data_IF_859048708090
#
_entry.id   IF_859048708090
#
_cell.length_a   1.000
_cell.length_b   1.000
_cell.length_c   1.000
_cell.angle_alpha   90.00
_cell.angle_beta   90.00
_cell.angle_gamma   90.00
#
_symmetry.space_group_name_H-M   'P 1'
#
loop_
_entity.id
_entity.type
_entity.pdbx_description
1 polymer ?
#
# COMPACT_ATOMS: atom_id res chain seq x y z
N UNK A 1 -0.29 -58.32 -38.31
CA UNK A 1 -1.83 -57.48 -38.08
C UNK A 1 -0.82 -57.52 -36.40
N UNK A 2 -0.33 -58.21 -36.02
CA UNK A 2 0.35 -57.99 -34.55
C UNK A 2 1.19 -56.67 -34.12
N UNK A 3 2.12 -56.64 -35.17
CA UNK A 3 3.29 -55.28 -34.81
C UNK A 3 2.41 -54.47 -34.99
N UNK A 4 1.83 -54.08 -35.26
CA UNK A 4 0.73 -52.68 -35.58
C UNK A 4 0.40 -52.27 -34.41
N UNK A 5 -0.50 -53.37 -33.18
CA UNK A 5 -1.03 -52.97 -32.16
C UNK A 5 -0.16 -52.64 -31.11
N UNK A 6 1.41 -53.13 -31.52
CA UNK A 6 2.56 -53.08 -30.39
C UNK A 6 2.79 -51.66 -30.51
N UNK A 7 3.27 -50.97 -31.46
CA UNK A 7 3.18 -49.67 -31.89
C UNK A 7 2.87 -48.44 -31.85
N UNK A 8 0.94 -48.77 -31.38
CA UNK A 8 0.33 -48.37 -31.59
C UNK A 8 0.09 -48.21 -29.90
N UNK A 9 0.22 -48.89 -29.11
CA UNK A 9 0.01 -48.91 -27.53
C UNK A 9 1.30 -48.64 -27.02
N UNK A 10 2.51 -48.82 -27.58
CA UNK A 10 3.48 -47.80 -27.19
C UNK A 10 3.98 -46.18 -27.66
N UNK A 11 2.95 -46.00 -28.64
CA UNK A 11 2.70 -44.79 -28.69
C UNK A 11 1.60 -44.05 -27.29
N UNK A 12 0.82 -44.94 -27.43
CA UNK A 12 -0.62 -44.12 -26.52
C UNK A 12 0.57 -44.27 -24.81
N UNK A 13 1.06 -44.91 -24.30
CA UNK A 13 1.74 -44.75 -23.47
C UNK A 13 2.52 -43.73 -23.26
N UNK A 14 3.65 -43.57 -24.30
CA UNK A 14 4.56 -42.57 -24.40
C UNK A 14 3.91 -40.90 -24.29
N UNK A 15 2.52 -40.98 -24.85
CA UNK A 15 1.48 -39.89 -24.90
C UNK A 15 0.92 -39.71 -23.58
N UNK A 16 0.86 -40.72 -22.96
CA UNK A 16 -0.14 -40.54 -21.48
C UNK A 16 1.19 -40.33 -20.55
N UNK A 17 2.36 -41.19 -20.96
CA UNK A 17 3.46 -40.54 -19.92
C UNK A 17 4.03 -39.08 -20.50
N UNK A 18 3.81 -38.31 -21.28
CA UNK A 18 4.22 -37.20 -21.73
C UNK A 18 3.19 -36.24 -20.79
N UNK A 19 2.12 -36.26 -21.04
CA UNK A 19 0.90 -35.64 -20.63
C UNK A 19 0.89 -35.71 -18.92
N UNK A 20 0.98 -36.78 -18.33
CA UNK A 20 1.47 -37.20 -16.82
C UNK A 20 2.71 -36.14 -15.99
N UNK A 21 3.68 -36.36 -17.02
CA UNK A 21 4.82 -35.39 -16.72
C UNK A 21 4.71 -34.20 -17.08
N UNK A 22 4.14 -33.48 -18.03
CA UNK A 22 3.64 -31.65 -18.36
C UNK A 22 2.44 -31.68 -17.25
N UNK A 23 1.85 -32.15 -16.45
CA UNK A 23 0.69 -32.14 -15.73
C UNK A 23 1.60 -32.42 -14.13
N UNK A 24 2.45 -32.85 -14.08
CA UNK A 24 3.55 -32.67 -12.73
C UNK A 24 4.07 -31.76 -12.94
N UNK A 25 4.90 -31.14 -14.07
CA UNK A 25 5.61 -29.94 -13.68
C UNK A 25 4.41 -28.72 -13.82
N UNK A 26 3.33 -28.67 -14.47
CA UNK A 26 2.59 -28.01 -14.03
C UNK A 26 2.11 -27.27 -12.73
N UNK A 27 2.56 -28.93 -11.69
CA UNK A 27 1.80 -28.41 -10.35
C UNK A 27 3.28 -28.08 -9.63
N UNK A 28 4.25 -28.62 -10.00
CA UNK A 28 5.38 -27.86 -8.77
C UNK A 28 6.56 -28.17 -9.80
N UNK A 29 6.80 -26.59 -10.14
CA UNK A 29 8.06 -26.08 -11.14
C UNK A 29 9.26 -26.30 -10.98
N UNK A 30 10.27 -26.76 -11.68
CA UNK A 30 11.95 -27.63 -11.29
C UNK A 30 12.35 -25.63 -11.88
N UNK A 31 12.97 -24.49 -11.25
CA UNK A 31 13.65 -23.78 -11.70
C UNK A 31 14.90 -23.68 -13.01
N UNK A 32 15.47 -25.06 -12.77
CA UNK A 32 16.31 -25.34 -13.95
C UNK A 32 15.53 -25.75 -15.16
N UNK A 33 14.43 -26.66 -15.11
CA UNK A 33 14.11 -27.00 -16.34
C UNK A 33 13.23 -26.08 -16.93
N UNK A 34 12.87 -25.10 -16.14
CA UNK A 34 11.95 -23.89 -16.44
C UNK A 34 13.20 -22.81 -17.52
N UNK A 35 14.29 -23.20 -17.05
CA UNK A 35 15.39 -22.42 -17.92
C UNK A 35 15.11 -22.99 -19.16
N UNK A 36 15.64 -23.96 -19.37
CA UNK A 36 16.15 -25.07 -20.11
C UNK A 36 14.83 -25.19 -21.22
N UNK A 37 13.68 -24.71 -20.83
CA UNK A 37 12.23 -24.67 -21.94
C UNK A 37 12.11 -23.14 -22.04
N UNK A 38 12.68 -22.45 -21.55
CA UNK A 38 12.89 -20.81 -21.84
C UNK A 38 13.68 -21.04 -23.14
N UNK A 39 14.60 -21.41 -23.45
CA UNK A 39 15.78 -21.47 -24.17
C UNK A 39 15.63 -22.08 -25.33
N UNK A 40 14.61 -23.11 -25.31
CA UNK A 40 13.73 -24.28 -26.45
C UNK A 40 12.45 -23.31 -26.97
N UNK A 41 11.64 -22.60 -26.36
CA UNK A 41 10.52 -22.48 -26.82
C UNK A 41 10.87 -20.50 -27.28
N UNK A 42 11.90 -20.06 -26.93
CA UNK A 42 12.30 -19.14 -27.61
C UNK A 42 12.05 -18.74 -29.20
N UNK A 43 11.91 -19.67 -29.68
CA UNK A 43 11.40 -19.33 -31.06
C UNK A 43 9.72 -19.24 -31.45
N UNK A 44 9.12 -20.25 -30.81
CA UNK A 44 7.66 -20.58 -30.52
C UNK A 44 6.98 -19.14 -30.13
N UNK A 45 7.64 -18.30 -29.24
CA UNK A 45 7.46 -17.28 -28.69
C UNK A 45 7.44 -15.87 -29.59
N UNK A 46 8.25 -16.29 -30.52
CA UNK A 46 8.31 -15.06 -31.34
C UNK A 46 7.07 -15.38 -32.31
N UNK A 47 6.45 -17.03 -32.50
CA UNK A 47 5.40 -17.80 -33.33
C UNK A 47 3.86 -16.67 -32.52
N UNK A 48 3.91 -17.07 -31.07
CA UNK A 48 3.00 -16.34 -30.76
C UNK A 48 2.46 -15.14 -30.61
N UNK A 49 4.09 -14.40 -30.44
CA UNK A 49 3.93 -13.00 -30.69
C UNK A 49 3.40 -12.40 -31.88
N UNK A 50 3.65 -13.19 -33.24
CA UNK A 50 3.52 -12.90 -34.61
C UNK A 50 2.12 -13.66 -35.00
N UNK A 51 1.29 -14.44 -33.94
CA UNK A 51 0.01 -14.69 -33.92
C UNK A 51 -1.06 -14.36 -33.20
N UNK A 52 -0.31 -13.30 -32.26
CA UNK A 52 -1.45 -12.55 -31.36
C UNK A 52 -2.41 -11.67 -32.01
N UNK A 53 -1.93 -11.35 -33.51
CA UNK A 53 -2.81 -10.66 -34.23
C UNK A 53 -3.83 -11.49 -34.53
N UNK A 54 -3.99 -12.42 -34.73
CA UNK A 54 -5.38 -13.54 -34.97
C UNK A 54 -6.10 -13.92 -34.19
N UNK A 55 -5.94 -13.39 -32.71
CA UNK A 55 -7.20 -13.07 -31.75
C UNK A 55 -7.61 -12.39 -31.86
N UNK A 56 -7.49 -11.19 -32.42
CA UNK A 56 -8.02 -9.88 -32.72
C UNK A 56 -9.32 -9.72 -33.05
N UNK A 57 -9.41 -11.21 -33.92
CA UNK A 57 -11.42 -11.88 -33.62
C UNK A 57 -12.13 -11.76 -32.82
N UNK A 58 -12.27 -10.80 -31.71
CA UNK A 58 -12.77 -11.00 -30.44
C UNK A 58 -14.14 -10.16 -30.69
N UNK A 59 -15.49 -10.61 -30.45
CA UNK A 59 -16.60 -10.39 -30.82
C UNK A 59 -17.18 -8.85 -30.46
N UNK A 60 -18.28 -8.60 -31.13
CA UNK A 60 -18.56 -7.08 -30.82
C UNK A 60 -19.57 -7.10 -29.56
N UNK A 61 -19.77 -7.91 -28.73
CA UNK A 61 -20.02 -7.59 -27.78
C UNK A 61 -19.01 -7.50 -26.58
N UNK A 62 -17.53 -7.92 -26.63
CA UNK A 62 -16.41 -7.69 -26.10
C UNK A 62 -16.09 -6.33 -25.91
N UNK A 63 -15.95 -5.79 -27.11
CA UNK A 63 -15.85 -4.29 -27.48
C UNK A 63 -17.18 -3.23 -26.90
N UNK A 64 -18.35 -4.07 -27.25
CA UNK A 64 -19.27 -2.72 -25.88
C UNK A 64 -19.37 -3.31 -24.76
N UNK A 65 -18.77 -4.27 -24.18
CA UNK A 65 -18.67 -4.42 -22.45
C UNK A 65 -17.24 -3.45 -22.33
N UNK A 66 -16.58 -3.66 -22.87
CA UNK A 66 -14.98 -2.47 -22.68
C UNK A 66 -15.58 -1.09 -22.77
N UNK A 67 -16.32 -0.81 -23.70
CA UNK A 67 -17.30 1.22 -23.93
C UNK A 67 -17.94 0.96 -22.42
N UNK A 68 -19.35 -0.07 -22.33
CA UNK A 68 -19.69 0.21 -21.06
C UNK A 68 -18.95 0.40 -19.79
N UNK A 69 -17.68 -0.37 -19.65
CA UNK A 69 -17.41 -0.28 -18.55
C UNK A 69 -16.22 0.91 -18.18
N UNK A 70 -15.62 1.41 -19.58
CA UNK A 70 -14.98 3.01 -19.75
C UNK A 70 -15.98 3.66 -19.03
N UNK A 71 -16.83 4.28 -19.75
CA UNK A 71 -18.22 5.11 -19.17
C UNK A 71 -18.77 4.59 -17.47
N UNK A 72 -18.56 4.10 -17.04
CA UNK A 72 -18.43 3.34 -15.63
C UNK A 72 -17.20 4.03 -14.83
N UNK A 73 -15.85 3.70 -15.32
CA UNK A 73 -15.26 3.83 -14.92
C UNK A 73 -14.75 5.67 -14.74
N UNK A 74 -15.39 6.68 -15.51
CA UNK A 74 -15.35 7.34 -15.01
C UNK A 74 -16.29 8.25 -14.36
N UNK A 75 -17.25 7.76 -13.89
CA UNK A 75 -17.75 7.55 -12.23
C UNK A 75 -17.32 7.51 -11.12
N UNK A 76 -16.51 6.17 -11.46
CA UNK A 76 -15.07 5.43 -10.70
C UNK A 76 -14.41 6.50 -10.72
N UNK A 77 -14.00 7.29 -11.34
CA UNK A 77 -12.56 8.20 -10.72
C UNK A 77 -12.88 9.33 -10.23
N UNK A 78 -14.38 9.93 -10.14
CA UNK A 78 -14.66 10.82 -9.56
C UNK A 78 -14.81 10.73 -8.03
N UNK A 79 -15.22 9.66 -7.74
CA UNK A 79 -15.56 8.93 -6.48
C UNK A 79 -14.21 8.48 -5.88
N UNK A 80 -13.29 8.46 -6.62
CA UNK A 80 -12.07 8.16 -5.96
C UNK A 80 -11.22 9.56 -5.82
N UNK A 81 -11.40 10.33 -6.86
CA UNK A 81 -11.01 11.68 -6.10
C UNK A 81 -11.56 12.52 -5.00
N UNK A 82 -12.23 12.37 -4.77
CA UNK A 82 -13.40 12.63 -3.25
C UNK A 82 -12.46 11.65 -2.34
N UNK A 83 -12.59 10.42 -2.39
CA UNK A 83 -12.03 9.68 -1.30
C UNK A 83 -10.64 10.08 -1.05
N UNK A 84 -9.62 10.34 -2.00
CA UNK A 84 -8.64 10.94 -1.55
C UNK A 84 -8.37 12.35 -1.10
N UNK A 85 -9.25 13.18 -1.80
CA UNK A 85 -9.47 14.35 -1.27
C UNK A 85 -9.69 14.24 0.32
N UNK A 86 -10.77 13.13 0.71
CA UNK A 86 -11.54 13.27 2.21
C UNK A 86 -10.53 12.80 3.10
N UNK A 87 -9.25 11.74 2.61
CA UNK A 87 -8.01 11.01 3.06
C UNK A 87 -6.90 11.83 3.77
N UNK A 88 -6.71 13.17 2.41
CA UNK A 88 -6.01 14.18 2.84
C UNK A 88 -6.37 14.83 4.07
N UNK A 89 -7.82 15.56 4.06
CA UNK A 89 -8.26 16.12 4.98
C UNK A 89 -8.70 15.56 6.37
N UNK A 90 -8.43 14.64 6.43
CA UNK A 90 -8.48 13.53 7.77
C UNK A 90 -6.84 13.35 7.90
N UNK A 91 -5.59 13.69 7.64
CA UNK A 91 -4.92 13.64 8.01
C UNK A 91 -4.03 14.69 8.36
N UNK A 92 -4.53 16.17 8.60
CA UNK A 92 -4.82 16.89 9.10
C UNK A 92 -4.98 17.07 10.18
N UNK A 93 -4.18 17.74 11.43
CA UNK A 93 -4.03 17.99 12.50
C UNK A 93 -5.86 18.75 13.08
N UNK A 94 -6.14 18.93 14.46
CA UNK A 94 -6.77 19.54 14.85
C UNK A 94 -6.76 21.07 14.71
N UNK A 95 -7.78 21.77 14.77
CA UNK A 95 -7.23 23.15 14.76
C UNK A 95 -6.59 23.64 15.66
N UNK A 96 -6.36 23.19 17.38
CA UNK A 96 -5.74 23.58 18.33
C UNK A 96 -4.08 23.22 17.92
N UNK A 97 -3.91 21.98 17.21
CA UNK A 97 -2.60 21.68 17.23
C UNK A 97 -2.05 22.59 16.02
N UNK A 98 -3.02 22.97 15.40
CA UNK A 98 -2.28 24.00 13.81
C UNK A 98 -1.63 25.54 14.64
N UNK A 99 -2.17 25.78 15.70
CA UNK A 99 -2.13 27.02 16.31
C UNK A 99 -0.52 26.81 16.12
N UNK A 100 0.61 28.10 15.65
CA UNK A 100 1.62 28.50 16.04
C UNK A 100 2.48 27.47 15.58
N UNK A 101 1.84 26.61 13.81
CA UNK A 101 2.50 25.86 12.69
C UNK A 101 2.17 26.31 11.29
N UNK A 102 3.15 26.01 10.74
CA UNK A 102 3.24 25.71 9.15
C UNK A 102 3.12 24.37 8.81
N UNK A 103 2.00 23.45 8.02
CA UNK A 103 1.88 22.23 8.01
C UNK A 103 2.61 21.91 6.18
N UNK A 104 2.75 20.89 5.90
CA UNK A 104 3.38 20.64 4.70
C UNK A 104 2.90 19.17 4.60
N UNK A 105 1.82 19.18 3.55
CA UNK A 105 1.16 18.04 3.66
C UNK A 105 2.12 17.04 2.42
N UNK A 106 2.32 15.52 3.25
CA UNK A 106 2.79 14.61 2.14
C UNK A 106 2.30 13.63 2.52
N UNK A 107 2.10 12.67 0.97
CA UNK A 107 2.17 11.22 0.19
C UNK A 107 3.01 10.27 0.93
N UNK A 108 2.81 9.37 1.35
CA UNK A 108 3.67 8.10 1.43
C UNK A 108 3.96 7.52 0.46
N UNK A 109 4.99 7.18 -0.43
CA UNK A 109 5.17 6.38 -1.56
C UNK A 109 5.92 5.26 -1.52
N UNK A 110 6.78 5.18 -0.59
CA UNK A 110 7.27 3.58 -1.02
C UNK A 110 7.85 3.64 0.63
N UNK A 111 7.12 2.50 1.44
CA UNK A 111 8.06 1.85 2.52
C UNK A 111 9.13 0.16 2.19
N UNK A 112 10.08 0.47 3.10
CA UNK A 112 11.44 -0.32 2.55
C UNK A 112 11.34 -1.64 3.25
N UNK A 113 10.94 -2.79 2.77
CA UNK A 113 10.11 -4.15 3.55
C UNK A 113 11.52 -4.30 4.24
N UNK A 114 12.25 -4.30 4.57
CA UNK A 114 12.77 -4.56 5.66
C UNK A 114 13.67 -3.30 6.82
N UNK A 115 12.65 -1.94 6.66
CA UNK A 115 13.04 -0.78 7.19
C UNK A 115 11.90 -0.57 7.66
N UNK A 116 11.01 -1.16 8.69
CA UNK A 116 10.12 -0.82 9.48
C UNK A 116 10.07 0.50 10.11
N UNK A 117 10.77 0.88 10.11
CA UNK A 117 11.30 2.28 11.02
C UNK A 117 11.32 3.98 10.11
N UNK A 118 11.45 3.31 8.95
CA UNK A 118 11.01 4.80 8.06
C UNK A 118 10.43 4.69 6.82
N UNK A 119 9.96 5.53 6.30
CA UNK A 119 9.15 5.92 5.19
C UNK A 119 9.66 6.79 4.56
N UNK A 120 9.30 7.15 2.79
CA UNK A 120 9.74 7.93 1.80
C UNK A 120 8.50 8.83 1.79
N UNK A 121 8.44 10.03 1.64
CA UNK A 121 7.28 11.09 1.72
C UNK A 121 7.63 11.96 0.70
N UNK A 122 6.39 11.88 -0.68
CA UNK A 122 6.78 12.94 -1.65
C UNK A 122 5.67 14.09 -0.81
N UNK A 123 6.50 15.44 -0.68
CA UNK A 123 5.74 16.89 0.25
C UNK A 123 5.39 17.24 -1.03
N UNK A 124 4.05 18.38 -0.66
CA UNK A 124 3.35 19.48 -1.59
C UNK A 124 4.33 20.42 -2.09
N UNK A 125 5.63 20.58 -1.00
CA UNK A 125 6.58 21.77 -1.06
C UNK A 125 8.08 21.28 -0.85
N UNK A 126 9.06 21.60 -1.04
CA UNK A 126 10.33 21.44 0.09
C UNK A 126 10.63 22.98 0.55
N UNK A 127 10.07 23.73 0.15
CA UNK A 127 10.16 25.28 0.84
C UNK A 127 9.86 25.29 2.73
N UNK A 128 10.86 25.57 3.04
CA UNK A 128 11.50 25.92 4.59
C UNK A 128 10.99 23.94 4.92
N UNK A 129 11.32 23.10 4.50
CA UNK A 129 11.63 21.69 5.59
C UNK A 129 13.16 21.74 6.06
N UNK A 130 13.20 21.05 6.67
CA UNK A 130 14.37 20.71 7.26
C UNK A 130 15.09 19.67 8.48
N UNK A 131 16.08 18.31 8.17
CA UNK A 131 15.44 17.14 9.49
C UNK A 131 16.02 17.88 10.31
N UNK A 132 14.94 16.85 11.25
CA UNK A 132 14.48 16.99 12.59
C UNK A 132 13.16 17.53 13.02
N UNK A 133 12.57 17.92 11.71
CA UNK A 133 11.49 18.53 11.63
C UNK A 133 10.31 17.43 12.34
N UNK A 134 9.29 17.03 13.13
CA UNK A 134 8.25 16.83 13.60
C UNK A 134 7.17 16.01 12.30
N UNK A 135 6.78 15.16 11.82
CA UNK A 135 5.78 14.28 10.97
C UNK A 135 4.66 13.92 11.79
N UNK A 136 3.61 14.14 11.36
CA UNK A 136 2.19 13.68 12.08
C UNK A 136 1.19 13.45 11.01
N UNK A 137 0.37 12.52 11.51
CA UNK A 137 -1.03 12.32 10.79
C UNK A 137 -2.22 12.31 11.86
N UNK A 138 -2.92 12.98 11.10
CA UNK A 138 -4.00 13.75 12.16
C UNK A 138 -3.18 14.45 13.64
N UNK A 139 -3.81 14.21 15.04
CA UNK A 139 -3.40 14.47 16.08
C UNK A 139 -2.20 13.64 16.82
N UNK A 140 -1.83 12.35 15.58
CA UNK A 140 -0.91 11.53 15.72
C UNK A 140 0.15 11.77 16.03
N UNK A 141 1.44 11.83 16.52
CA UNK A 141 2.77 11.88 16.23
C UNK A 141 3.53 10.57 15.82
N UNK A 142 4.28 10.41 14.25
CA UNK A 142 4.59 9.87 13.89
C UNK A 142 5.76 9.72 13.89
N UNK A 143 6.68 10.24 13.73
CA UNK A 143 7.97 10.63 13.78
C UNK A 143 8.47 12.12 13.44
N UNK A 144 9.94 12.18 12.48
CA UNK A 144 10.72 13.36 12.45
C UNK A 144 11.35 12.89 11.14
N UNK A 145 11.22 14.15 9.77
CA UNK A 145 12.28 14.21 9.07
C UNK A 145 13.75 13.50 9.17
N UNK A 146 14.31 12.28 8.56
CA UNK A 146 15.73 12.07 8.83
C UNK A 146 16.79 12.37 8.10
N UNK A 147 16.05 12.84 6.68
CA UNK A 147 16.81 13.04 5.66
C UNK A 147 16.01 13.75 4.22
N UNK A 148 16.57 14.69 3.74
CA UNK A 148 16.00 15.39 2.40
C UNK A 148 16.70 14.48 1.23
N UNK A 149 15.87 14.14 0.45
CA UNK A 149 16.92 13.18 -1.07
C UNK A 149 17.23 14.51 -1.78
N UNK A 150 18.72 13.72 -2.23
CA UNK A 150 19.51 15.05 -3.43
C UNK A 150 18.76 14.80 -4.47
N UNK A 151 18.50 13.68 -5.04
CA UNK A 151 17.63 13.85 -6.22
C UNK A 151 16.83 14.13 -6.99
N UNK A 152 15.58 13.73 -5.80
CA UNK A 152 14.22 14.00 -5.80
C UNK A 152 13.45 15.35 -4.83
N UNK A 153 13.21 16.52 -5.61
CA UNK A 153 12.92 17.90 -4.84
C UNK A 153 12.09 17.92 -3.65
N UNK A 154 10.81 16.61 -4.81
CA UNK A 154 9.69 16.60 -4.06
C UNK A 154 9.97 15.32 -2.77
N UNK A 155 10.81 14.73 -2.37
CA UNK A 155 11.35 13.68 -1.48
C UNK A 155 12.05 13.76 -0.36
N UNK A 156 11.37 12.96 0.94
CA UNK A 156 11.59 13.40 2.03
C UNK A 156 12.01 12.13 2.64
N UNK A 157 12.76 11.66 3.74
CA UNK A 157 12.72 10.37 4.08
C UNK A 157 12.55 10.79 5.87
N UNK A 158 11.60 9.94 6.18
CA UNK A 158 11.35 10.37 7.53
C UNK A 158 11.59 8.89 8.66
N UNK A 159 11.98 9.04 9.75
CA UNK A 159 12.23 7.93 11.15
C UNK A 159 10.98 8.10 11.54
N UNK A 160 10.39 6.70 11.73
CA UNK A 160 9.44 6.98 12.89
C UNK A 160 9.58 6.55 14.28
N UNK A 161 8.95 6.92 15.13
CA UNK A 161 9.14 6.84 16.20
C UNK A 161 8.99 5.05 16.71
N UNK A 162 8.93 4.02 15.60
CA UNK A 162 9.18 2.89 15.72
C UNK A 162 10.75 2.21 16.13
N UNK A 163 11.17 3.26 15.57
CA UNK A 163 12.85 3.51 15.40
C UNK A 163 14.02 3.15 16.53
N UNK A 164 14.75 1.50 17.02
CA UNK A 164 15.41 1.76 18.14
C UNK A 164 16.17 2.54 18.47
N UNK A 165 16.51 3.56 17.98
CA UNK A 165 17.29 4.10 18.40
C UNK A 165 16.35 5.97 18.36
N UNK A 166 14.82 5.76 18.37
CA UNK A 166 14.37 7.16 18.63
C UNK A 166 13.51 7.29 19.86
N UNK A 167 14.14 8.17 19.95
CA UNK A 167 13.36 8.97 21.52
C UNK A 167 12.81 10.23 21.35
N UNK A 168 11.60 10.48 22.40
CA UNK A 168 11.25 11.45 22.69
C UNK A 168 10.46 11.76 23.51
N UNK A 169 10.62 12.79 24.20
CA UNK A 169 9.85 13.19 25.36
C UNK A 169 8.36 13.26 25.51
N UNK A 170 8.11 12.40 26.44
CA UNK A 170 6.43 12.28 26.45
C UNK A 170 6.24 12.98 28.07
N UNK A 171 4.58 13.11 28.07
CA UNK A 171 4.03 12.78 29.27
C UNK A 171 2.80 11.99 29.46
N UNK A 172 2.77 11.31 30.20
CA UNK A 172 1.20 10.63 30.32
C UNK A 172 0.09 11.65 31.57
N UNK A 173 -1.06 11.41 31.06
CA UNK A 173 -1.92 12.01 31.50
C UNK A 173 -3.20 10.85 31.85
N UNK A 174 -3.81 11.10 33.41
CA UNK A 174 -4.71 11.04 33.31
C UNK A 174 -5.92 11.47 32.42
N UNK A 175 -7.01 10.14 32.72
CA UNK A 175 -8.55 11.42 31.90
C UNK A 175 -8.44 12.49 33.12
N UNK A 176 -8.88 12.51 34.54
CA UNK A 176 -8.78 13.53 35.17
C UNK A 176 -7.67 14.55 35.23
N UNK A 177 -6.58 14.45 34.73
CA UNK A 177 -5.26 15.36 34.85
C UNK A 177 -5.41 16.48 33.89
N UNK A 178 -5.64 15.43 32.31
CA UNK A 178 -5.50 16.18 31.04
C UNK A 178 -6.04 17.86 31.04
N UNK A 179 -7.30 18.14 31.41
CA UNK A 179 -7.52 19.57 31.70
C UNK A 179 -6.83 20.17 32.29
N UNK A 180 -6.44 19.40 33.64
CA UNK A 180 -5.23 20.10 34.72
C UNK A 180 -3.97 20.52 34.14
N UNK A 181 -3.32 19.90 32.97
CA UNK A 181 -1.76 19.52 32.41
C UNK A 181 -1.04 19.19 33.36
N UNK A 182 -1.22 18.36 34.60
CA UNK A 182 -0.29 17.73 34.99
C UNK A 182 -0.11 16.47 34.61
N UNK A 183 1.39 16.38 33.68
CA UNK A 183 1.77 15.00 33.36
C UNK A 183 2.96 14.21 34.45
N UNK A 184 3.13 13.17 33.79
CA UNK A 184 4.30 12.09 34.50
C UNK A 184 5.37 12.08 32.92
N UNK A 185 6.57 13.18 33.33
CA UNK A 185 7.50 12.95 32.02
C UNK A 185 8.11 10.92 32.08
N UNK A 186 8.07 11.09 30.66
CA UNK A 186 8.28 9.80 30.21
C UNK A 186 9.18 9.84 28.97
N UNK A 187 9.96 9.24 28.59
CA UNK A 187 10.72 8.61 27.46
C UNK A 187 10.24 7.42 26.54
N UNK A 188 10.05 8.34 25.33
CA UNK A 188 9.20 6.86 24.18
C UNK A 188 9.52 6.70 22.87
N UNK A 189 9.91 5.34 22.52
CA UNK A 189 10.57 5.59 21.39
C UNK A 189 10.95 3.91 21.37
N UNK A 190 11.33 3.15 19.99
CA UNK A 190 11.39 1.77 19.85
C UNK A 190 10.25 1.16 19.52
N UNK A 191 10.36 -0.44 19.47
CA UNK A 191 9.11 -1.22 19.84
C UNK A 191 9.37 -2.52 20.88
N UNK A 192 8.35 -2.77 21.90
CA UNK A 192 8.57 -3.72 22.60
C UNK A 192 7.89 -4.66 22.34
N UNK A 193 8.79 -5.67 22.12
CA UNK A 193 7.91 -7.10 21.72
C UNK A 193 6.78 -7.36 23.22
N UNK A 194 6.13 -8.15 22.33
CA UNK A 194 4.81 -8.63 23.56
C UNK A 194 5.38 -10.32 23.91
N UNK A 195 5.67 -10.31 25.22
CA UNK A 195 6.48 -12.13 25.88
C UNK A 195 5.61 -13.15 25.55
N UNK A 196 4.42 -13.18 25.14
CA UNK A 196 3.63 -14.39 25.20
C UNK A 196 2.48 -14.03 23.78
N UNK A 197 2.73 -13.27 23.18
CA UNK A 197 1.43 -12.99 21.80
C UNK A 197 1.97 -13.47 20.69
N UNK A 198 0.91 -15.05 19.91
CA UNK A 198 1.11 -15.15 18.72
C UNK A 198 0.62 -14.16 17.70
N UNK A 199 0.42 -13.41 18.23
CA UNK A 199 0.22 -12.10 16.92
C UNK A 199 1.31 -11.14 17.85
N UNK A 200 2.18 -10.45 16.83
CA UNK A 200 3.52 -10.04 17.32
C UNK A 200 2.44 -8.21 17.11
N UNK A 201 1.72 -7.88 17.97
CA UNK A 201 1.22 -6.12 17.79
C UNK A 201 2.45 -5.45 18.75
N UNK A 202 2.65 -4.62 17.71
CA UNK A 202 3.70 -3.54 18.04
C UNK A 202 3.55 -2.43 19.39
N UNK A 203 3.69 -2.57 20.32
CA UNK A 203 4.10 -1.27 21.35
C UNK A 203 4.77 -0.85 21.13
N UNK A 204 4.84 0.84 21.56
CA UNK A 204 6.25 1.58 21.51
C UNK A 204 6.76 1.44 23.66
N UNK A 205 8.17 1.32 22.60
CA UNK A 205 8.67 1.19 24.48
C UNK A 205 8.88 2.24 25.06
N UNK A 206 9.15 1.83 25.94
CA UNK A 206 8.93 3.45 27.57
C UNK A 206 9.89 3.07 28.68
N UNK A 207 10.89 4.35 28.22
CA UNK A 207 12.07 4.31 29.97
C UNK A 207 11.07 5.21 30.29
N UNK A 208 11.17 5.19 31.88
CA UNK A 208 10.19 5.69 33.03
C UNK A 208 11.93 5.72 33.95
N UNK A 209 11.68 7.08 35.00
CA UNK A 209 12.12 6.79 36.31
C UNK A 209 11.63 5.96 36.94
N UNK A 210 12.90 5.13 37.41
CA UNK A 210 11.95 4.38 39.33
C UNK A 210 11.05 5.04 39.77
N UNK A 211 9.50 5.34 39.95
CA UNK A 211 9.40 6.08 40.90
C UNK A 211 8.12 5.19 41.78
N UNK A 212 7.72 5.08 43.39
CA UNK A 212 6.50 4.17 43.60
C UNK A 212 5.26 5.08 43.02
N UNK A 213 5.06 5.84 42.66
CA UNK A 213 4.27 6.62 42.44
C UNK A 213 3.97 6.91 40.46
N UNK A 214 4.70 6.09 39.76
CA UNK A 214 4.26 5.96 38.87
C UNK A 214 2.60 5.36 37.93
N UNK A 215 2.43 6.70 37.51
CA UNK A 215 0.82 6.66 36.44
C UNK A 215 1.05 4.91 35.48
N UNK A 216 0.12 4.13 35.87
CA UNK A 216 -0.17 3.11 34.76
C UNK A 216 -0.76 3.07 33.45
N UNK A 217 -1.74 4.12 34.03
CA UNK A 217 -2.56 4.30 32.39
C UNK A 217 -2.63 5.75 32.47
N UNK A 218 -3.12 5.90 31.02
CA UNK A 218 -3.25 7.54 30.66
C UNK A 218 -2.79 7.70 29.06
N UNK A 219 -3.60 8.74 28.35
CA UNK A 219 -3.13 9.62 27.31
C UNK A 219 -1.80 9.30 27.37
N UNK A 220 -0.54 9.54 26.21
CA UNK A 220 0.35 9.85 26.32
C UNK A 220 0.56 11.10 25.44
N UNK A 221 0.85 12.02 25.60
CA UNK A 221 1.23 13.21 24.70
C UNK A 221 2.50 13.63 24.64
N UNK A 222 3.13 13.84 23.71
CA UNK A 222 4.64 14.62 23.30
C UNK A 222 5.00 15.60 23.83
N UNK A 223 6.00 16.27 24.48
CA UNK A 223 6.59 16.98 25.45
C UNK A 223 7.96 17.26 25.45
N UNK A 224 8.27 18.28 24.65
CA UNK A 224 10.20 18.03 24.59
C UNK A 224 10.30 19.13 25.87
N UNK A 225 11.48 19.05 26.32
CA UNK A 225 11.97 20.38 27.06
C UNK A 225 12.90 21.19 26.27
N UNK A 226 12.93 22.65 26.28
CA UNK A 226 13.77 23.25 25.26
C UNK A 226 15.13 23.60 25.57
N UNK A 227 15.55 22.67 26.76
CA UNK A 227 17.16 22.35 27.13
C UNK A 227 18.01 21.68 26.60
N UNK A 228 16.99 20.57 26.00
CA UNK A 228 17.71 19.50 25.40
C UNK A 228 16.99 18.83 24.15
N UNK A 229 16.08 19.38 23.56
CA UNK A 229 15.23 18.82 22.70
C UNK A 229 16.14 19.37 21.23
N UNK A 230 15.80 18.73 20.15
CA UNK A 230 15.96 18.83 18.84
C UNK A 230 15.44 20.27 18.64
N UNK A 231 16.15 21.09 17.73
CA UNK A 231 15.58 22.84 17.08
C UNK A 231 14.21 22.76 16.61
N UNK A 232 13.81 21.68 16.31
CA UNK A 232 12.36 21.54 16.00
C UNK A 232 11.07 21.00 16.46
N UNK A 233 12.16 19.85 17.58
CA UNK A 233 10.94 18.79 18.46
C UNK A 233 9.67 19.65 19.19
N UNK A 234 9.49 20.70 19.79
CA UNK A 234 8.47 21.71 19.97
C UNK A 234 7.84 21.52 19.37
N UNK A 235 7.51 21.69 17.87
CA UNK A 235 6.31 21.10 17.14
C UNK A 235 5.74 20.42 17.08
N UNK A 236 6.70 19.29 17.73
CA UNK A 236 5.94 17.90 18.31
C UNK A 236 4.72 18.38 19.51
N UNK A 237 4.85 19.19 20.52
CA UNK A 237 4.31 19.13 21.63
C UNK A 237 2.63 19.67 21.38
N UNK A 238 2.17 18.00 22.49
CA UNK A 238 0.21 18.00 22.51
C UNK A 238 0.63 17.06 21.26
N UNK A 239 0.56 16.40 20.83
CA UNK A 239 0.70 15.42 19.88
C UNK A 239 0.56 14.05 20.58
N UNK A 240 -0.50 13.13 20.47
CA UNK A 240 -0.50 12.03 20.78
C UNK A 240 0.25 10.78 20.60
N UNK A 241 0.88 9.84 21.69
CA UNK A 241 1.70 9.03 21.05
C UNK A 241 0.81 7.56 21.50
N UNK A 242 -0.58 7.38 21.77
CA UNK A 242 -1.17 6.79 22.07
C UNK A 242 -1.68 6.60 23.27
N UNK A 243 -2.33 5.33 24.09
CA UNK A 243 -2.72 5.32 25.30
C UNK A 243 -1.75 4.22 25.87
N UNK A 244 -1.53 4.91 27.31
CA UNK A 244 -0.05 4.04 27.95
C UNK A 244 -1.60 3.03 29.11
N UNK A 245 -1.01 1.84 28.77
CA UNK A 245 -1.72 0.87 29.82
C UNK A 245 -0.51 -0.16 29.95
N UNK A 246 -0.71 -0.56 31.49
CA UNK A 246 -0.25 -1.68 32.24
C UNK A 246 -0.81 -3.13 32.82
N UNK A 247 -0.20 -4.29 32.12
CA UNK A 247 -0.83 -5.68 32.40
C UNK A 247 -0.27 -6.28 33.34
N UNK A 248 -1.20 -6.97 33.99
CA UNK A 248 -0.33 -7.74 34.35
C UNK A 248 0.05 -9.11 33.42
N UNK A 249 1.44 -9.86 34.06
CA UNK A 249 1.71 -10.88 33.05
C UNK A 249 1.08 -12.31 33.88
N UNK A 250 1.10 -13.28 32.83
CA UNK A 250 0.65 -15.08 33.53
C UNK A 250 2.21 -15.05 34.03
N UNK A 251 2.35 -14.86 35.70
CA UNK A 251 3.69 -14.71 36.38
C UNK A 251 4.52 -13.71 37.34
N UNK A 252 3.74 -13.08 37.41
CA UNK A 252 3.45 -11.85 38.54
C UNK A 252 4.66 -10.56 37.66
N UNK A 253 4.74 -10.75 36.59
CA UNK A 253 5.04 -9.85 36.14
C UNK A 253 4.64 -8.40 35.78
N UNK A 254 4.59 -7.04 35.42
CA UNK A 254 3.88 -6.22 34.88
C UNK A 254 4.84 -5.51 33.08
N UNK A 255 3.59 -5.60 32.35
CA UNK A 255 4.19 -5.08 31.17
C UNK A 255 3.37 -3.63 31.13
N UNK A 256 4.40 -2.62 31.13
CA UNK A 256 3.57 -1.19 30.65
C UNK A 256 4.13 -1.17 29.28
N UNK A 257 3.09 -0.73 28.54
CA UNK A 257 2.78 -0.16 26.98
C UNK A 257 2.05 0.67 26.51
N UNK A 258 2.70 1.26 25.42
CA UNK A 258 1.68 2.53 24.46
C UNK A 258 1.10 1.59 23.28
N UNK A 259 -0.22 1.82 23.52
CA UNK A 259 -0.67 1.39 22.28
C UNK A 259 -1.00 2.26 21.09
N UNK A 260 -0.76 2.13 20.11
CA UNK A 260 -0.47 3.30 19.33
C UNK A 260 -2.11 3.58 18.47
N UNK A 261 -1.84 4.82 18.27
CA UNK A 261 -4.13 4.87 17.50
C UNK A 261 -3.50 4.48 15.44
N UNK A 262 -2.57 4.57 15.23
CA UNK A 262 -1.97 4.50 14.06
C UNK A 262 -1.32 2.81 13.62
N UNK A 263 -1.64 2.41 12.19
CA UNK A 263 -0.70 1.41 11.92
C UNK A 263 0.31 1.93 11.54
N UNK A 264 1.44 1.96 12.49
CA UNK A 264 2.79 2.31 11.82
C UNK A 264 3.48 1.14 10.63
N UNK A 265 2.83 0.00 10.30
CA UNK A 265 3.61 -0.90 10.04
C UNK A 265 2.95 -1.04 8.10
N UNK A 266 1.71 -0.28 7.84
CA UNK A 266 1.44 -0.43 6.56
C UNK A 266 0.48 0.81 6.55
N UNK A 267 -0.32 1.09 7.25
CA UNK A 267 -1.48 1.95 7.52
C UNK A 267 -1.45 3.28 7.31
N UNK A 268 -0.04 4.07 7.23
CA UNK A 268 0.17 5.63 7.09
C UNK A 268 0.42 5.79 5.38
N UNK A 269 -0.47 6.24 5.34
CA UNK A 269 -0.94 7.04 3.96
C UNK A 269 -0.57 8.46 3.52
N UNK A 270 -0.70 9.18 3.97
CA UNK A 270 -0.60 10.10 4.39
C UNK A 270 0.03 10.91 5.22
N UNK A 271 0.71 12.02 5.51
CA UNK A 271 1.49 12.37 6.56
C UNK A 271 1.60 13.95 6.44
N UNK A 272 1.66 14.61 7.53
CA UNK A 272 1.90 16.40 7.28
C UNK A 272 3.18 16.40 8.48
N UNK A 273 4.12 17.52 7.55
CA UNK A 273 5.47 17.84 8.46
C UNK A 273 4.73 19.38 9.06
N UNK A 274 5.24 19.10 10.62
CA UNK A 274 4.91 20.44 11.47
C UNK A 274 6.37 21.57 10.94
N UNK A 275 6.07 22.59 10.56
CA UNK A 275 7.32 23.80 10.40
C UNK A 275 7.13 25.10 11.02
N UNK A 276 8.04 25.34 11.10
CA UNK A 276 8.00 26.98 11.97
C UNK A 276 6.80 27.49 11.18
N UNK A 277 6.13 29.30 11.70
CA UNK A 277 5.49 29.75 10.81
C UNK A 277 6.68 30.99 10.25
N UNK A 278 6.44 30.91 8.99
CA UNK A 278 7.42 32.01 8.06
C UNK A 278 6.22 32.66 7.19
N UNK A 279 6.24 33.87 8.08
CA UNK A 279 5.57 34.71 6.79
C UNK A 279 5.40 35.18 5.90
N UNK A 280 6.75 34.62 5.01
CA UNK A 280 6.73 34.74 4.06
C UNK A 280 6.63 33.78 2.86
N UNK A 281 6.21 32.34 3.45
CA UNK A 281 5.66 31.20 3.24
C UNK A 281 4.32 31.29 2.83
N UNK A 282 3.76 30.92 1.22
CA UNK A 282 2.55 30.43 0.76
C UNK A 282 1.70 29.54 1.37
N UNK A 283 0.17 29.90 2.01
CA UNK A 283 -0.61 28.82 2.88
C UNK A 283 -0.06 27.62 2.19
N UNK A 284 -0.11 26.57 2.91
CA UNK A 284 0.31 24.91 2.58
C UNK A 284 -0.90 24.45 1.84
N UNK A 285 -0.59 23.89 0.79
CA UNK A 285 -2.20 23.61 -0.66
C UNK A 285 -1.60 22.05 -0.06
N UNK A 286 -2.86 21.29 -0.31
CA UNK A 286 -3.05 19.82 -0.26
C UNK A 286 -2.04 19.25 -1.68
N UNK A 287 -1.77 17.78 -1.55
CA UNK A 287 -1.01 17.95 -2.76
C UNK A 287 -2.08 17.15 -3.76
N UNK A 288 -1.46 18.10 -5.11
CA UNK A 288 -2.54 18.32 -6.22
C UNK A 288 -1.79 17.08 -6.95
N UNK A 289 -2.18 15.97 -6.30
CA UNK A 289 -1.88 14.78 -7.63
C UNK A 289 -2.57 13.98 -8.24
N UNK A 290 -3.38 14.29 -9.76
CA UNK A 290 -4.00 13.01 -10.04
C UNK A 290 -3.59 11.95 -10.45
N UNK A 291 -3.72 11.02 -10.05
CA UNK A 291 -3.62 9.52 -10.28
C UNK A 291 -3.71 9.47 -11.86
N UNK A 292 -4.81 9.92 -12.41
CA UNK A 292 -5.91 9.57 -13.78
C UNK A 292 -5.42 10.54 -15.21
N UNK A 293 -4.25 11.27 -14.64
CA UNK A 293 -3.54 11.85 -15.56
C UNK A 293 -2.97 10.64 -16.70
N UNK A 294 -3.28 10.96 -18.24
CA UNK A 294 -3.15 10.06 -18.75
C UNK A 294 -1.65 9.77 -19.84
N UNK A 295 -0.80 10.96 -19.18
CA UNK A 295 0.79 10.71 -19.05
C UNK A 295 1.13 10.11 -18.11
N UNK A 296 0.88 9.99 -17.36
CA UNK A 296 1.23 9.02 -15.80
C UNK A 296 1.07 7.07 -16.45
N UNK A 297 0.19 7.01 -17.47
CA UNK A 297 -0.23 5.67 -18.21
C UNK A 297 0.42 5.51 -19.58
N UNK A 298 0.85 3.79 -19.41
CA UNK A 298 1.31 3.06 -20.71
C UNK A 298 -0.19 2.21 -20.83
N UNK A 299 -0.57 2.57 -22.26
CA UNK A 299 -1.62 1.78 -22.88
C UNK A 299 -0.77 0.46 -23.28
N UNK A 300 -1.57 -0.63 -23.26
CA UNK A 300 -0.80 -2.14 -23.60
C UNK A 300 -2.03 -2.91 -23.67
N UNK A 301 -2.00 -3.91 -24.37
CA UNK A 301 -2.78 -5.22 -24.54
C UNK A 301 -2.73 -6.85 -24.00
N UNK A 302 -3.77 -7.45 -23.66
CA UNK A 302 -3.09 -8.98 -22.93
C UNK A 302 -3.50 -9.46 -24.08
N UNK A 303 -2.02 -10.13 -24.28
CA UNK A 303 -2.30 -11.03 -25.11
C UNK A 303 -2.47 -12.19 -25.11
N UNK A 304 -3.24 -12.66 -24.21
CA UNK A 304 -3.49 -14.28 -23.70
C UNK A 304 -4.90 -13.86 -22.90
N UNK A 305 -5.80 -14.36 -23.52
CA UNK A 305 -7.40 -14.07 -23.27
C UNK A 305 -7.41 -14.95 -21.83
N UNK A 306 -7.59 -14.58 -20.86
CA UNK A 306 -8.04 -15.37 -19.42
C UNK A 306 -7.00 -16.40 -18.78
N UNK A 307 -7.57 -16.92 -17.81
CA UNK A 307 -6.93 -17.51 -16.83
C UNK A 307 -5.34 -18.82 -16.94
N UNK A 308 -4.49 -18.69 -16.98
CA UNK A 308 -3.45 -19.85 -18.01
C UNK A 308 -3.25 -21.06 -16.60
N UNK A 309 -4.23 -21.19 -15.64
CA UNK A 309 -4.08 -22.29 -14.40
C UNK A 309 -5.79 -21.78 -13.68
N UNK A 310 -6.17 -23.08 -13.23
CA UNK A 310 -7.46 -22.64 -12.50
C UNK A 310 -7.17 -22.16 -11.01
N UNK A 311 -5.70 -21.79 -10.99
CA UNK A 311 -5.28 -20.93 -9.85
C UNK A 311 -4.46 -19.79 -9.90
N UNK A 312 -4.40 -19.64 -11.14
CA UNK A 312 -3.80 -18.18 -11.39
C UNK A 312 -4.07 -17.33 -12.77
N UNK A 313 -4.39 -16.48 -12.57
CA UNK A 313 -4.80 -14.87 -13.39
C UNK A 313 -4.07 -14.19 -13.64
N UNK A 314 -2.99 -14.78 -13.75
CA UNK A 314 -1.65 -14.08 -14.95
C UNK A 314 -2.38 -14.19 -16.23
N UNK A 315 -1.52 -13.14 -16.84
CA UNK A 315 -1.83 -12.73 -18.28
C UNK A 315 -0.59 -12.54 -18.87
N UNK A 316 0.09 -12.29 -20.28
CA UNK A 316 0.70 -12.05 -21.07
C UNK A 316 0.56 -10.41 -21.24
N UNK A 317 1.31 -9.66 -21.33
CA UNK A 317 1.25 -7.74 -22.21
C UNK A 317 2.24 -7.80 -22.75
N UNK A 318 1.51 -6.47 -23.71
CA UNK A 318 1.94 -6.54 -25.30
C UNK A 318 3.40 -5.57 -25.26
N UNK A 319 3.58 -4.79 -23.45
CA UNK A 319 4.33 -3.94 -23.65
C UNK A 319 5.88 -4.50 -22.45
N UNK A 320 7.08 -4.23 -22.87
CA UNK A 320 7.91 -4.50 -22.18
C UNK A 320 8.88 -3.17 -21.59
N UNK A 321 9.87 -3.04 -21.58
CA UNK A 321 11.29 -2.37 -21.30
C UNK A 321 11.03 -1.28 -21.96
N UNK A 322 11.25 -1.54 -23.22
CA UNK A 322 11.29 -0.43 -24.38
C UNK A 322 10.35 0.45 -24.50
N UNK A 323 8.92 -0.11 -23.92
CA UNK A 323 7.70 1.20 -23.85
C UNK A 323 7.69 1.20 -22.07
N UNK A 324 8.78 1.14 -21.82
CA UNK A 324 8.61 1.92 -20.50
C UNK A 324 7.70 1.56 -19.25
N UNK A 325 7.62 0.10 -19.68
CA UNK A 325 6.20 -0.68 -18.88
C UNK A 325 7.62 -1.47 -17.69
N UNK A 326 7.56 -1.70 -16.70
CA UNK A 326 8.51 -1.48 -15.20
C UNK A 326 7.99 -2.64 -14.66
N UNK A 327 8.61 -3.97 -13.76
CA UNK A 327 8.08 -5.08 -12.66
C UNK A 327 7.79 -4.34 -11.52
N UNK A 328 6.60 -4.86 -11.49
CA UNK A 328 5.97 -4.18 -10.07
C UNK A 328 4.98 -3.01 -10.30
N UNK A 329 5.10 -2.40 -11.51
CA UNK A 329 3.51 -1.43 -11.33
C UNK A 329 2.16 -2.02 -11.75
N UNK A 330 1.80 -0.59 -11.30
CA UNK A 330 0.13 -1.19 -11.37
C UNK A 330 -0.44 -1.35 -12.68
N UNK A 331 -1.18 -2.52 -13.06
CA UNK A 331 -2.20 -2.54 -14.01
C UNK A 331 -3.49 -2.26 -13.73
N UNK A 332 -4.36 -1.66 -14.66
CA UNK A 332 -5.62 -0.50 -13.99
C UNK A 332 -5.96 -0.85 -15.32
N UNK A 333 -7.27 -0.88 -15.18
CA UNK A 333 -8.52 -0.44 -16.45
C UNK A 333 -9.34 0.97 -15.94
N UNK A 334 -9.79 1.74 -16.64
CA UNK A 334 -10.15 3.17 -16.09
C UNK A 334 -9.90 3.28 -14.77
N UNK A 335 -10.82 3.31 -13.94
CA UNK A 335 -10.77 3.15 -12.16
C UNK A 335 -10.02 1.95 -12.00
N UNK A 336 -10.24 0.83 -12.35
CA UNK A 336 -10.22 -0.35 -11.20
C UNK A 336 -9.03 -1.09 -11.59
N UNK A 337 -7.77 -1.49 -10.48
CA UNK A 337 -7.13 -2.21 -10.47
C UNK A 337 -7.27 -3.57 -10.77
N UNK A 338 -6.25 -4.22 -11.61
CA UNK A 338 -6.46 -5.33 -12.38
C UNK A 338 -5.07 -6.12 -11.82
N UNK A 339 -4.25 -5.58 -11.08
CA UNK A 339 -2.73 -6.57 -11.15
C UNK A 339 -1.45 -5.39 -11.05
N UNK A 340 -0.45 -6.41 -10.86
CA UNK A 340 0.69 -5.57 -11.26
C UNK A 340 1.54 -6.66 -12.45
N UNK A 341 2.33 -5.13 -12.80
CA UNK A 341 3.31 -6.01 -13.78
C UNK A 341 4.32 -6.94 -12.98
N UNK A 342 4.11 -8.37 -13.30
CA UNK A 342 5.38 -9.22 -12.74
C UNK A 342 7.11 -9.37 -13.49
N UNK A 343 7.30 -10.55 -14.42
CA UNK A 343 8.50 -10.10 -15.01
C UNK A 343 8.44 -9.25 -16.19
N UNK A 344 9.51 -8.61 -16.51
CA UNK A 344 9.35 -7.65 -17.71
C UNK A 344 10.46 -8.34 -18.81
N UNK A 345 10.28 -8.43 -19.88
CA UNK A 345 10.95 -8.99 -21.00
C UNK A 345 11.77 -7.60 -21.92
N UNK A 346 11.94 -7.42 -22.91
CA UNK A 346 12.42 -6.60 -23.45
C UNK A 346 10.80 -6.04 -24.30
N UNK A 347 10.30 -6.63 -25.59
CA UNK A 347 8.92 -6.16 -26.10
C UNK A 347 7.83 -6.26 -25.16
N UNK A 348 7.79 -7.36 -24.11
CA UNK A 348 6.32 -7.96 -23.35
C UNK A 348 6.34 -7.87 -21.67
N UNK A 349 5.42 -8.30 -21.03
CA UNK A 349 5.21 -8.30 -19.37
C UNK A 349 4.40 -9.21 -19.21
N UNK A 350 4.33 -10.19 -18.26
CA UNK A 350 3.58 -10.46 -17.37
C UNK A 350 3.03 -9.34 -16.71
N UNK A 351 1.38 -10.17 -16.45
CA UNK A 351 0.86 -9.44 -15.72
C UNK A 351 0.12 -10.32 -14.67
N UNK A 352 0.65 -10.50 -12.98
CA UNK A 352 0.04 -10.81 -11.80
C UNK A 352 -1.42 -9.71 -11.97
N UNK A 353 -2.51 -10.95 -11.41
CA UNK A 353 -3.53 -10.60 -11.47
C UNK A 353 -4.19 -10.68 -9.69
N UNK A 354 -5.28 -9.72 -9.25
CA UNK A 354 -5.14 -9.71 -8.04
C UNK A 354 -5.99 -11.42 -7.47
N UNK A 355 -6.18 -12.30 -8.03
CA UNK A 355 -6.56 -13.67 -7.77
C UNK A 355 -5.35 -14.84 -7.56
N UNK A 356 -4.03 -13.88 -8.24
CA UNK A 356 -2.58 -14.60 -8.19
C UNK A 356 -2.32 -14.58 -6.60
N UNK A 357 -2.25 -16.06 -5.81
CA UNK A 357 -1.78 -15.98 -4.23
C UNK A 357 -0.56 -15.50 -4.39
N UNK A 358 -0.94 -15.07 -3.29
CA UNK A 358 0.49 -13.74 -2.63
C UNK A 358 0.81 -13.14 -3.21
N UNK A 359 0.32 -12.25 -4.09
CA UNK A 359 0.42 -10.76 -4.30
C UNK A 359 -0.27 -10.10 -3.26
N UNK A 360 0.60 -8.86 -3.12
CA UNK A 360 0.24 -8.59 -1.95
C UNK A 360 -0.20 -6.54 -2.11
N UNK A 361 -0.54 -5.74 -1.57
CA UNK A 361 -0.94 -4.65 -1.99
C UNK A 361 -1.65 -3.89 -0.88
N UNK A 362 -1.11 -2.47 -0.71
CA UNK A 362 -2.02 -1.68 0.31
C UNK A 362 -3.09 -1.09 -0.05
N UNK A 363 -4.30 -1.15 0.82
CA UNK A 363 -5.53 -1.04 0.70
C UNK A 363 -5.93 0.03 1.49
N UNK A 364 -6.74 1.09 1.03
CA UNK A 364 -7.88 1.93 1.46
C UNK A 364 -9.46 1.48 1.91
N UNK A 365 -10.00 2.28 3.08
CA UNK A 365 -11.53 1.40 2.83
C UNK A 365 -12.60 2.53 2.66
N UNK A 366 -13.01 2.89 1.84
CA UNK A 366 -14.41 3.27 2.06
C UNK A 366 -15.64 2.83 3.21
N UNK A 367 -15.49 2.98 4.31
CA UNK A 367 -16.78 2.23 5.03
C UNK A 367 -18.31 2.83 4.25
N UNK A 368 -18.85 2.07 4.49
CA UNK A 368 -20.67 2.60 4.87
C UNK A 368 -20.88 3.62 5.87
N UNK A 369 -21.53 4.51 5.70
CA UNK A 369 -21.85 5.75 6.46
C UNK A 369 -20.84 6.36 7.26
N UNK A 370 -19.58 5.94 6.99
CA UNK A 370 -18.32 7.21 7.49
C UNK A 370 -17.76 8.17 6.34
N UNK A 371 -17.87 8.95 6.24
CA UNK A 371 -17.17 10.03 5.56
C UNK A 371 -15.24 10.14 5.33
N UNK A 372 -14.99 9.20 6.03
CA UNK A 372 -13.59 9.55 6.35
C UNK A 372 -13.00 7.78 5.88
N UNK A 373 -12.21 7.96 4.46
CA UNK A 373 -11.50 6.52 4.32
C UNK A 373 -10.40 5.98 5.33
N UNK A 374 -10.90 4.76 5.85
CA UNK A 374 -9.90 3.81 7.04
C UNK A 374 -8.43 3.37 5.75
N UNK A 375 -7.45 3.79 6.57
CA UNK A 375 -6.12 2.94 5.91
C UNK A 375 -6.69 1.36 6.60
N UNK A 376 -6.60 0.41 5.74
CA UNK A 376 -6.79 -1.26 5.88
C UNK A 376 -4.44 -1.64 5.90
N UNK A 377 -4.37 -0.92 5.65
CA UNK A 377 -2.60 -1.26 5.43
C UNK A 377 -2.47 -2.43 4.28
N UNK A 378 -1.84 -3.75 4.56
CA UNK A 378 -1.10 -5.14 3.51
C UNK A 378 -2.33 -5.67 3.67
N UNK A 379 -2.90 -6.10 2.17
CA UNK A 379 -3.77 -6.98 2.00
C UNK A 379 -2.70 -8.26 0.98
N UNK A 380 -3.05 -9.43 1.63
CA UNK A 380 -2.67 -10.72 0.57
C UNK A 380 -3.45 -11.24 0.21
N UNK A 381 -3.31 -11.42 -1.39
CA UNK A 381 -4.29 -12.16 -1.76
C UNK A 381 -3.52 -14.04 -1.71
N UNK A 382 -4.67 -15.10 -1.37
CA UNK A 382 -5.02 -15.97 -1.40
C UNK A 382 -5.66 -16.79 -2.56
N UNK A 383 -5.79 -16.09 -3.56
CA UNK A 383 -6.76 -16.74 -4.61
C UNK A 383 -8.15 -15.95 -4.63
N UNK A 384 -9.07 -17.06 -5.62
CA UNK A 384 -10.46 -16.77 -5.73
C UNK A 384 -10.81 -17.71 -5.10
N UNK A 385 -12.02 -17.87 -4.32
CA UNK A 385 -12.88 -18.98 -3.69
C UNK A 385 -13.95 -19.32 -5.22
N UNK A 386 -13.65 -20.65 -4.91
CA UNK A 386 -14.18 -21.59 -6.27
C UNK A 386 -15.92 -21.66 -6.98
N UNK A 387 -16.10 -21.21 -5.50
CA UNK A 387 -17.75 -21.44 -5.20
C UNK A 387 -18.53 -20.31 -5.98
N UNK A 388 -17.76 -18.88 -5.57
CA UNK A 388 -18.71 -17.66 -6.07
C UNK A 388 -17.16 -16.72 -6.91
N UNK A 389 -16.33 -16.89 -7.16
CA UNK A 389 -15.71 -16.08 -8.18
C UNK A 389 -15.18 -15.16 -7.20
N UNK A 390 -15.28 -14.72 -5.80
CA UNK A 390 -14.59 -14.11 -4.91
C UNK A 390 -13.32 -14.13 -4.44
N UNK A 391 -12.53 -12.63 -4.67
CA UNK A 391 -11.33 -12.83 -4.29
C UNK A 391 -11.11 -13.12 -2.09
N UNK A 392 -9.82 -13.67 -2.78
CA UNK A 392 -9.38 -14.29 -1.06
C UNK A 392 -8.17 -13.42 -0.30
N UNK A 393 -8.27 -12.48 0.75
CA UNK A 393 -7.24 -11.47 1.09
C UNK A 393 -7.29 -12.05 2.73
N UNK A 394 -5.84 -12.89 3.03
CA UNK A 394 -5.82 -12.27 4.30
C UNK A 394 -5.24 -10.79 4.51
N UNK A 395 -5.92 -10.33 5.57
CA UNK A 395 -5.97 -9.09 6.16
C UNK A 395 -5.29 -8.99 7.78
N UNK A 396 -4.65 -8.59 8.23
CA UNK A 396 -4.07 -8.12 9.63
C UNK A 396 -4.85 -6.92 10.10
N UNK A 397 -6.14 -7.00 10.54
CA UNK A 397 -6.27 -5.45 11.11
C UNK A 397 -5.54 -5.21 12.45
N UNK A 398 -5.19 -4.16 12.48
CA UNK A 398 -4.05 -3.86 13.50
C UNK A 398 -4.78 -2.58 14.33
N UNK A 399 -5.67 -2.07 13.97
CA UNK A 399 -6.91 -0.44 14.64
C UNK A 399 -7.86 -1.76 14.38
N UNK A 400 -8.73 -1.47 15.51
CA UNK A 400 -10.35 -1.65 15.07
C UNK A 400 -11.07 -0.97 14.06
N UNK A 401 -12.14 -1.37 13.29
CA UNK A 401 -12.84 -0.62 12.63
C UNK A 401 -14.18 -0.23 13.03
N UNK A 402 -14.95 0.50 13.13
CA UNK A 402 -16.68 0.62 13.17
C UNK A 402 -16.52 0.05 15.01
N UNK A 403 -17.78 0.12 15.24
CA UNK A 403 -18.60 0.20 16.52
C UNK A 403 -18.88 -1.22 16.43
N UNK A 404 -18.06 -2.11 16.77
CA UNK A 404 -18.00 -4.15 16.38
C UNK A 404 -18.27 -4.93 15.64
N UNK A 405 -19.26 -4.37 14.87
CA UNK A 405 -20.36 -5.00 13.86
C UNK A 405 -19.78 -5.06 12.73
N UNK A 406 -19.42 -6.32 11.78
CA UNK A 406 -19.03 -6.28 10.12
C UNK A 406 -19.81 -5.33 9.43
N UNK A 407 -19.10 -4.58 9.22
CA UNK A 407 -19.55 -3.12 8.26
C UNK A 407 -19.17 -3.07 6.36
N UNK A 408 -20.15 -3.21 5.48
CA UNK A 408 -19.49 -2.98 4.03
C UNK A 408 -18.66 -2.13 3.75
N UNK A 409 -17.56 -1.94 2.77
CA UNK A 409 -16.37 -1.05 2.26
C UNK A 409 -16.75 -1.36 0.75
N UNK A 410 -16.08 0.14 0.18
CA UNK A 410 -15.70 -0.26 -0.98
C UNK A 410 -13.98 -0.16 -1.13
N UNK A 411 -13.40 -1.06 -1.52
CA UNK A 411 -11.79 -1.16 -1.28
C UNK A 411 -11.10 -0.79 -2.61
N UNK A 412 -9.80 0.11 -2.34
CA UNK A 412 -9.03 1.56 -2.83
C UNK A 412 -7.58 0.84 -2.89
N UNK A 413 -7.02 1.31 -3.79
CA UNK A 413 -5.43 0.65 -3.42
C UNK A 413 -5.28 2.58 -2.73
N UNK A 414 -4.17 2.35 -1.63
CA UNK A 414 -3.72 2.68 -0.11
C UNK A 414 -2.35 3.40 -1.23
N UNK A 415 -1.63 4.42 -0.36
CA UNK A 415 -0.73 4.76 -0.63
C UNK A 415 0.43 4.21 0.07
N UNK A 416 2.12 4.47 -0.34
CA UNK A 416 3.40 3.76 0.43
C UNK A 416 3.54 2.64 -0.65
N UNK A 417 3.07 2.28 -1.19
CA UNK A 417 3.76 1.22 -2.75
C UNK A 417 4.18 1.99 -3.84
N UNK A 418 5.51 1.37 -3.82
CA UNK A 418 6.07 1.83 -5.20
C UNK A 418 5.17 1.08 -5.75
N UNK A 419 5.40 1.61 -7.28
CA UNK A 419 4.71 1.64 -8.78
C UNK A 419 3.06 1.57 -8.48
N UNK A 420 3.03 1.54 -7.56
CA UNK A 420 0.84 1.65 -7.21
C UNK A 420 0.31 2.76 -7.32
N UNK A 421 -0.34 3.33 -7.26
CA UNK A 421 -1.18 4.73 -7.32
C UNK A 421 -2.16 4.49 -6.37
N UNK A 422 -2.71 5.27 -5.59
CA UNK A 422 -3.23 5.38 -4.78
C UNK A 422 -4.08 5.85 -5.40
N UNK A 423 -6.17 5.27 -4.82
CA UNK A 423 -7.21 5.31 -5.57
C UNK A 423 -7.71 4.33 -6.84
N UNK A 424 -7.24 3.72 -6.99
CA UNK A 424 -7.53 2.51 -7.90
C UNK A 424 -8.72 1.56 -7.15
N UNK A 425 -9.90 1.50 -7.72
CA UNK A 425 -10.78 0.45 -7.32
C UNK A 425 -10.64 -1.29 -7.15
N UNK A 426 -10.52 -1.48 -6.19
CA UNK A 426 -9.81 -3.18 -6.02
C UNK A 426 -11.35 -4.00 -6.14
N UNK A 427 -12.54 -3.48 -4.99
CA UNK A 427 -14.04 -4.15 -5.09
C UNK A 427 -14.39 -3.97 -4.01
N UNK A 428 -15.61 -4.87 -3.76
CA UNK A 428 -16.35 -4.52 -2.13
C UNK A 428 -16.29 -5.39 -1.20
N UNK A 429 -15.82 -5.26 -0.25
CA UNK A 429 -15.96 -6.16 1.35
C UNK A 429 -17.19 -5.96 1.98
N UNK A 430 -17.38 -7.12 3.08
CA UNK A 430 -17.83 -7.15 3.97
C UNK A 430 -16.29 -7.01 5.26
N UNK A 431 -16.51 -5.87 5.82
CA UNK A 431 -14.77 -6.31 6.77
C UNK A 431 -15.28 -6.36 8.19
N UNK A 432 -14.53 -7.18 9.12
CA UNK A 432 -14.55 -7.67 10.26
C UNK A 432 -14.18 -5.88 10.93
N UNK A 433 -14.84 -6.10 12.14
CA UNK A 433 -14.70 -4.80 13.11
C UNK A 433 -13.10 -4.88 14.24
N UNK A 434 -12.79 -6.42 14.57
CA UNK A 434 -11.89 -6.60 15.40
C UNK A 434 -10.80 -6.76 15.18
N UNK A 435 -9.49 -6.27 15.84
CA UNK A 435 -8.19 -7.04 15.46
C UNK A 435 -8.05 -7.97 15.26
N UNK A 436 -7.23 -8.39 14.92
CA UNK A 436 -6.63 -9.54 14.33
C UNK A 436 -6.27 -10.39 12.97
N UNK A 437 -5.79 -10.96 12.79
CA UNK A 437 -6.03 -11.81 10.83
C UNK A 437 -7.14 -12.26 10.66
N UNK A 438 -7.92 -11.70 10.05
CA UNK A 438 -8.90 -12.00 8.78
C UNK A 438 -8.51 -12.90 7.71
N UNK A 439 -9.91 -13.36 7.13
CA UNK A 439 -9.61 -13.74 5.46
C UNK A 439 -10.62 -12.77 5.16
N UNK A 440 -10.71 -12.11 4.34
CA UNK A 440 -12.07 -11.15 3.54
C UNK A 440 -12.14 -11.28 2.42
N UNK A 441 -13.33 -11.55 1.77
CA UNK A 441 -14.01 -11.74 0.32
C UNK A 441 -14.35 -10.64 -0.29
N UNK A 442 -13.67 -10.56 -1.39
CA UNK A 442 -14.09 -9.08 -1.97
C UNK A 442 -14.53 -9.63 -3.32
N UNK A 443 -15.83 -8.63 -3.57
CA UNK A 443 -16.19 -8.99 -4.74
C UNK A 443 -15.52 -7.78 -6.22
N UNK A 444 -15.33 -8.60 -6.88
CA UNK A 444 -14.69 -7.39 -7.97
C UNK A 444 -15.61 -7.50 -9.21
N UNK A 445 -15.95 -6.73 -10.00
CA UNK A 445 -16.65 -6.69 -11.44
C UNK A 445 -16.01 -7.52 -12.02
N UNK A 446 -16.71 -8.77 -12.82
CA UNK A 446 -16.26 -10.05 -13.18
C UNK A 446 -15.59 -9.63 -14.47
N UNK A 447 -16.06 -8.62 -15.25
CA UNK A 447 -15.57 -8.25 -16.68
C UNK A 447 -14.21 -7.83 -16.54
N UNK A 448 -13.44 -7.78 -15.19
CA UNK A 448 -12.48 -7.02 -15.63
C UNK A 448 -11.36 -8.46 -16.02
N UNK A 449 -11.99 -9.13 -15.64
CA UNK A 449 -11.35 -10.82 -15.98
C UNK A 449 -11.15 -11.01 -17.99
N UNK A 450 -11.81 -9.74 -18.25
CA UNK A 450 -11.85 -10.45 -19.74
C UNK A 450 -11.59 -9.24 -20.52
N UNK A 451 -10.78 -8.40 -20.06
CA UNK A 451 -10.06 -7.08 -21.38
C UNK A 451 -9.55 -7.17 -21.52
N UNK A 452 -9.41 -6.48 -22.72
CA UNK A 452 -8.09 -7.14 -24.27
C UNK A 452 -6.92 -5.72 -23.42
N UNK A 453 -7.76 -4.20 -23.63
CA UNK A 453 -7.07 -3.35 -23.02
C UNK A 453 -6.55 -2.54 -21.85
N UNK A 454 -5.34 -2.96 -21.17
CA UNK A 454 -4.75 -2.33 -20.27
C UNK A 454 -4.64 -0.97 -19.94
N UNK A 455 -4.02 -0.29 -18.91
CA UNK A 455 -3.06 0.55 -18.77
C UNK A 455 -1.91 0.40 -17.54
N UNK A 456 -0.47 0.10 -17.99
CA UNK A 456 0.68 0.11 -17.32
C UNK A 456 0.51 2.01 -16.47
N UNK A 457 1.22 1.62 -15.00
CA UNK A 457 1.18 2.57 -14.51
C UNK A 457 2.98 2.95 -14.52
N UNK A 458 3.30 4.20 -14.85
CA UNK A 458 4.69 5.04 -15.15
C UNK A 458 5.09 5.83 -14.01
N UNK A 459 3.85 5.98 -13.07
CA UNK A 459 4.44 7.31 -12.24
C UNK A 459 4.08 8.99 -12.63
N UNK A 460 3.94 9.53 -12.06
CA UNK A 460 3.84 10.89 -11.64
C UNK A 460 4.96 11.83 -12.64
N UNK A 461 4.84 12.09 -13.79
CA UNK A 461 5.75 12.88 -14.37
C UNK A 461 6.42 13.87 -13.07
N UNK A 462 8.18 13.88 -13.30
CA UNK A 462 8.42 14.94 -11.98
C UNK A 462 8.50 15.93 -12.77
N UNK A 463 7.86 17.12 -11.29
CA UNK A 463 7.65 18.25 -11.70
C UNK A 463 8.75 18.94 -11.52
N UNK A 464 9.13 19.06 -12.14
CA UNK A 464 10.42 20.33 -12.20
C UNK A 464 11.41 19.76 -13.66
N UNK A 465 11.17 19.67 -14.57
CA UNK A 465 12.10 20.45 -15.96
C UNK A 465 11.02 20.77 -16.61
N UNK A 466 10.34 21.86 -16.27
CA UNK A 466 10.83 23.49 -17.65
C UNK A 466 11.92 23.15 -17.85
N UNK A 467 11.89 22.60 -19.34
CA UNK A 467 12.82 22.98 -20.61
C UNK A 467 12.58 24.85 -20.45
N UNK A 468 14.11 25.13 -20.25
CA UNK A 468 14.16 26.50 -20.57
C UNK A 468 13.65 26.54 -22.35
N UNK A 469 12.76 27.55 -22.40
CA UNK A 469 11.89 27.63 -23.90
C UNK A 469 13.18 27.69 -24.86
N UNK A 470 13.13 26.95 -25.85
CA UNK A 470 13.98 27.30 -26.69
C UNK A 470 13.39 28.94 -27.56
N UNK A 471 13.86 29.56 -26.49
CA UNK A 471 13.31 31.12 -27.53
C UNK A 471 14.19 30.99 -28.54
N UNK A 472 14.05 31.50 -29.84
CA UNK A 472 14.95 31.86 -30.55
C UNK A 472 14.36 31.78 -32.31
N UNK A 473 14.09 32.84 -33.00
CA UNK A 473 14.01 33.72 -33.59
C UNK A 473 12.80 34.25 -33.65
#
# INVERSE_FOLDING_TARGET
MTRLNEVLSRRRTLYSLLLLVCAGLSLHPLAPLERGLEVFFLPTRWIAEVVAPLGWLGSREVRAAEEDLFARAAAGRGQALELLAAEQRAALPTEELRAGRRLVHGEVIRRSRGRLDSIAVRVATRAGLAVGQPVVCGDEFVGRIADLDSHDAALIHVELVTGKGFFVGAEVFAPEDLERKRGQALVVGGLTPEPEGKNHELHLALHRPRSSRARTAGAVLVREIEAYGELYSRLATGYSLGQMETLALKGGGELTRITPELDFQSGLFQVVVLTPLDPAATASRLLELDTFVDSSWVRVKALTGGVLSATREGRRLSGGRSGGVLPGRAVAFGAHFVGRVGEVSWASADLLGLGDPGLRLVALAQLEGDSVPRPLGELVALGRRRSDGRLRFRWTARVEIGAGAPIRAQLFTGSGEAGVPRGLIIGEAILPSSRGVHEILVEQDPRVLQLEELFVWRGHAASGATRPGTGGP
#
